data_IF_930205468866
#
_entry.id   IF_930205468866
#
_cell.length_a   1.000
_cell.length_b   1.000
_cell.length_c   1.000
_cell.angle_alpha   90.00
_cell.angle_beta   90.00
_cell.angle_gamma   90.00
#
_symmetry.space_group_name_H-M   'P 1'
#
loop_
_entity.id
_entity.type
_entity.pdbx_description
1 polymer ?
#
# COMPACT_ATOMS: atom_id res chain seq x y z
N UNK A 1 -12.02 -15.57 -3.72
CA UNK A 1 -10.57 -14.35 -3.99
C UNK A 1 -10.93 -13.05 -4.86
N UNK A 2 -10.32 -12.18 -4.08
CA UNK A 2 -10.60 -10.95 -4.76
C UNK A 2 -9.36 -10.69 -5.94
N UNK A 3 -9.46 -9.73 -6.55
CA UNK A 3 -8.73 -9.23 -7.91
C UNK A 3 -7.90 -8.41 -7.27
N UNK A 4 -6.84 -8.29 -8.28
CA UNK A 4 -5.77 -6.88 -7.56
C UNK A 4 -6.54 -5.65 -7.92
N UNK A 5 -7.37 -5.10 -8.78
CA UNK A 5 -8.04 -4.30 -8.75
C UNK A 5 -9.12 -3.93 -7.36
N UNK A 6 -9.45 -4.97 -6.88
CA UNK A 6 -10.02 -5.06 -5.83
C UNK A 6 -9.05 -5.16 -4.36
N UNK A 7 -7.85 -5.35 -4.47
CA UNK A 7 -6.56 -5.72 -3.03
C UNK A 7 -6.64 -3.67 -3.46
N UNK A 8 -6.15 -3.08 -4.56
CA UNK A 8 -6.05 -2.10 -4.67
C UNK A 8 -6.83 -0.72 -4.08
N UNK A 9 -8.40 -1.09 -4.52
CA UNK A 9 -9.54 -0.37 -4.01
C UNK A 9 -9.30 -1.00 -2.26
N UNK A 10 -9.13 -1.89 -1.80
CA UNK A 10 -9.09 -1.68 -0.30
C UNK A 10 -7.99 -1.00 0.04
N UNK A 11 -6.59 -1.36 -0.57
CA UNK A 11 -5.74 -0.31 0.35
C UNK A 11 -5.92 1.07 0.24
N UNK A 12 -6.25 1.90 -0.93
CA UNK A 12 -6.70 2.97 -1.06
C UNK A 12 -7.74 3.19 0.23
N UNK A 13 -8.89 2.54 0.42
CA UNK A 13 -9.51 3.00 1.10
C UNK A 13 -9.04 2.88 2.81
N UNK A 14 -7.93 1.95 2.78
CA UNK A 14 -7.33 2.32 4.30
C UNK A 14 -6.69 3.44 4.13
N UNK A 15 -5.88 3.36 3.21
CA UNK A 15 -5.05 4.99 3.47
C UNK A 15 -5.79 5.91 3.83
N UNK A 16 -6.94 6.56 3.37
CA UNK A 16 -8.20 7.34 3.44
C UNK A 16 -8.89 7.37 4.69
N UNK A 17 -9.30 6.03 5.28
CA UNK A 17 -9.65 6.24 7.07
C UNK A 17 -8.49 6.43 7.92
N UNK A 18 -7.03 6.40 7.17
CA UNK A 18 -6.52 6.40 8.32
C UNK A 18 -5.43 7.85 8.05
N UNK A 19 -6.12 8.51 7.41
CA UNK A 19 -5.09 10.09 6.92
C UNK A 19 -3.74 9.68 6.21
N UNK A 20 -3.31 9.37 5.79
CA UNK A 20 -2.44 8.82 5.38
C UNK A 20 -1.93 9.49 3.74
N UNK A 21 -0.74 9.72 4.21
CA UNK A 21 -0.16 10.54 2.46
C UNK A 21 -0.49 9.46 1.17
N UNK A 22 -1.60 10.07 0.29
CA UNK A 22 -1.79 9.39 -0.79
C UNK A 22 -0.75 8.82 -1.39
N UNK A 23 -0.75 7.52 -2.09
CA UNK A 23 0.47 7.09 -3.12
C UNK A 23 0.13 7.76 -4.33
N UNK A 24 1.83 7.77 -5.47
CA UNK A 24 1.63 7.94 -6.76
C UNK A 24 1.11 6.73 -7.32
N UNK A 25 0.13 7.03 -7.90
CA UNK A 25 -1.13 6.15 -8.77
C UNK A 25 -0.25 5.23 -9.65
N UNK A 26 0.83 6.30 -10.38
CA UNK A 26 1.61 5.34 -11.43
C UNK A 26 2.72 4.38 -10.99
N UNK A 27 2.55 4.35 -9.63
CA UNK A 27 3.70 3.60 -9.31
C UNK A 27 3.47 2.86 -8.59
N UNK A 28 1.88 2.61 -8.61
CA UNK A 28 1.64 0.95 -8.33
C UNK A 28 1.71 -0.02 -8.51
N UNK A 29 2.17 -1.10 -7.95
CA UNK A 29 2.29 -2.61 -8.21
C UNK A 29 1.57 -3.30 -7.27
N UNK A 30 0.86 -4.51 -8.03
CA UNK A 30 0.77 -5.62 -7.35
C UNK A 30 1.39 -6.83 -7.37
N UNK A 31 1.56 -7.52 -6.07
CA UNK A 31 1.88 -8.59 -6.24
C UNK A 31 1.62 -9.90 -5.33
N UNK A 32 1.18 -11.19 -6.11
CA UNK A 32 0.46 -12.19 -4.88
C UNK A 32 1.60 -13.21 -4.32
N UNK A 33 1.19 -13.40 -3.24
CA UNK A 33 1.85 -14.41 -2.15
C UNK A 33 1.52 -14.39 -1.26
N UNK A 34 1.94 -16.05 -0.73
CA UNK A 34 1.66 -16.46 0.55
C UNK A 34 2.68 -16.33 1.40
N UNK A 35 1.84 -15.21 2.50
CA UNK A 35 2.66 -14.68 3.86
C UNK A 35 1.78 -15.10 5.00
N UNK A 36 2.73 -16.25 5.65
CA UNK A 36 2.31 -16.66 7.53
C UNK A 36 1.12 -17.86 6.69
N UNK A 37 1.25 -18.49 5.99
CA UNK A 37 -0.15 -19.28 5.60
C UNK A 37 -1.05 -18.01 4.73
N UNK A 38 -1.35 -17.55 4.27
CA UNK A 38 -2.31 -16.09 4.29
C UNK A 38 -2.24 -16.02 2.77
N UNK A 39 -2.64 -16.50 2.14
CA UNK A 39 -2.80 -15.63 0.58
C UNK A 39 -3.31 -14.59 0.77
N UNK A 40 -2.58 -13.53 -0.07
CA UNK A 40 -2.19 -12.28 -0.17
C UNK A 40 -1.78 -11.51 -0.88
N UNK A 41 -2.36 -10.31 -1.47
CA UNK A 41 -2.22 -9.28 -2.21
C UNK A 41 -1.64 -8.74 -1.76
N UNK A 42 -0.21 -8.39 -2.09
CA UNK A 42 0.75 -7.15 -1.88
C UNK A 42 0.31 -5.96 -2.87
N UNK A 43 0.40 -4.85 -2.23
CA UNK A 43 -0.09 -3.22 -3.08
C UNK A 43 0.89 -2.56 -2.28
N UNK A 44 2.16 -2.36 -3.45
CA UNK A 44 3.36 -1.40 -2.76
C UNK A 44 3.11 -0.19 -3.93
N UNK A 45 3.36 1.02 -3.70
CA UNK A 45 3.65 2.24 -3.86
C UNK A 45 4.71 2.91 -3.73
N UNK A 46 5.05 4.23 -4.00
CA UNK A 46 5.58 5.37 -3.53
C UNK A 46 4.58 6.11 -3.09
N UNK A 47 5.10 7.22 -1.81
CA UNK A 47 4.24 8.08 -1.29
C UNK A 47 3.87 9.01 -2.71
N UNK A 48 2.66 10.00 -3.03
CA UNK A 48 2.30 11.04 -3.71
C UNK A 48 3.06 12.06 -3.36
N UNK A 49 3.97 12.81 -4.25
CA UNK A 49 4.53 14.03 -4.24
C UNK A 49 3.42 14.70 -4.44
N UNK A 50 3.38 16.20 -3.17
CA UNK A 50 2.59 17.31 -2.95
C UNK A 50 2.84 18.15 -4.10
N UNK A 51 1.49 18.33 -4.59
CA UNK A 51 1.78 19.19 -6.04
C UNK A 51 2.10 20.74 -5.12
N UNK A 52 3.10 21.58 -6.06
CA UNK A 52 3.76 22.90 -5.91
C UNK A 52 4.93 23.07 -4.95
N UNK A 53 5.58 21.77 -4.50
CA UNK A 53 7.05 22.29 -4.06
C UNK A 53 8.56 22.14 -5.23
N UNK A 54 8.78 22.50 -5.32
CA UNK A 54 10.19 22.38 -6.25
C UNK A 54 10.75 21.06 -5.48
N UNK A 55 10.87 20.08 -7.39
CA UNK A 55 11.75 18.55 -7.07
C UNK A 55 12.54 18.73 -6.02
N UNK A 56 13.71 19.55 -5.61
CA UNK A 56 14.69 19.61 -4.86
C UNK A 56 14.34 20.22 -3.16
N UNK A 57 13.28 20.05 -2.97
CA UNK A 57 12.72 20.32 -1.61
C UNK A 57 11.91 18.95 -1.34
N UNK A 58 11.23 18.17 -2.04
CA UNK A 58 10.54 16.90 -1.86
C UNK A 58 11.49 16.22 -1.25
N UNK A 59 10.94 15.75 -0.06
CA UNK A 59 11.28 14.57 1.01
C UNK A 59 11.54 13.05 -0.26
N UNK A 60 12.63 12.30 -0.01
CA UNK A 60 12.81 11.10 -1.07
C UNK A 60 11.24 10.38 -1.04
N UNK A 61 11.01 9.44 -2.09
CA UNK A 61 9.85 9.01 -2.12
C UNK A 61 9.94 7.84 -1.27
N UNK A 62 8.72 7.84 -0.57
CA UNK A 62 8.73 6.49 0.87
C UNK A 62 8.01 5.61 0.19
N UNK A 63 9.12 3.83 -0.27
CA UNK A 63 7.85 2.75 -0.64
C UNK A 63 6.94 2.25 0.66
N UNK A 64 6.12 2.29 -0.05
CA UNK A 64 5.32 1.36 1.31
C UNK A 64 4.45 0.40 0.62
N UNK A 65 4.21 -0.95 1.32
CA UNK A 65 3.31 -2.04 0.39
C UNK A 65 2.47 -1.91 2.19
N UNK A 66 1.13 -2.43 1.12
CA UNK A 66 0.01 -3.03 2.29
C UNK A 66 -0.30 -4.43 2.00
N UNK A 67 -0.56 -5.24 2.76
CA UNK A 67 -0.53 -6.56 2.77
C UNK A 67 -2.30 -6.39 3.08
N UNK A 68 -2.51 -7.20 1.92
CA UNK A 68 -4.43 -7.20 1.61
C UNK A 68 -4.97 -8.75 1.48
N UNK A 69 -5.65 -9.42 2.37
CA UNK A 69 -6.04 -10.34 2.53
C UNK A 69 -6.77 -11.04 1.25
N UNK A 70 -6.16 -12.02 0.43
CA UNK A 70 -7.17 -12.33 -0.69
C UNK A 70 -8.17 -13.09 -1.07
N UNK A 71 -8.55 -13.48 0.42
CA UNK A 71 -9.87 -13.96 0.47
C UNK A 71 -11.19 -12.86 0.91
N UNK A 72 -10.75 -11.88 1.85
CA UNK A 72 -11.92 -11.28 2.04
C UNK A 72 -11.19 -9.43 2.23
N UNK A 73 -10.25 -9.43 1.09
CA UNK A 73 -9.91 -7.69 0.85
C UNK A 73 -9.83 -6.75 1.97
N UNK A 74 -9.30 -7.59 3.38
CA UNK A 74 -8.62 -6.73 4.22
C UNK A 74 -7.41 -6.55 4.17
N UNK A 75 -6.88 -5.54 4.37
CA UNK A 75 -5.97 -4.89 4.63
C UNK A 75 -5.44 -5.04 6.48
N UNK A 76 -4.35 -6.18 6.32
CA UNK A 76 -3.46 -6.75 8.02
C UNK A 76 -2.51 -6.05 7.98
N UNK A 77 -2.10 -5.60 7.55
CA UNK A 77 -0.60 -5.40 7.52
C UNK A 77 -0.01 -3.75 6.13
N UNK A 78 1.16 -3.32 7.07
CA UNK A 78 1.86 -2.23 6.13
C UNK A 78 3.26 -2.68 6.17
N UNK A 79 4.03 -2.46 5.03
CA UNK A 79 5.30 -2.71 5.30
C UNK A 79 6.04 -1.51 4.69
N UNK A 80 6.98 -0.64 5.20
CA UNK A 80 7.98 0.25 5.16
C UNK A 80 8.82 0.46 5.17
N UNK A 81 10.10 0.97 4.60
CA UNK A 81 11.27 0.79 5.06
C UNK A 81 12.13 0.61 6.14
N UNK A 82 10.99 1.03 7.43
CA UNK A 82 11.02 1.10 8.66
C UNK A 82 10.82 -0.61 9.12
N UNK A 83 10.01 -1.30 9.06
CA UNK A 83 9.85 -2.52 9.05
C UNK A 83 8.22 -2.42 8.78
N UNK A 84 7.58 -3.59 8.69
CA UNK A 84 6.60 -4.13 8.71
C UNK A 84 5.66 -4.31 10.01
N UNK A 85 4.31 -3.43 10.30
CA UNK A 85 3.17 -3.96 11.37
C UNK A 85 2.34 -4.70 10.14
N UNK A 86 1.60 -5.75 11.58
CA UNK A 86 0.92 -6.45 11.34
C UNK A 86 -0.10 -6.05 12.19
N UNK A 87 -1.61 -5.78 11.63
CA UNK A 87 -3.19 -5.40 12.40
C UNK A 87 -3.52 -6.83 12.71
N UNK A 88 -3.75 -6.96 14.61
CA UNK A 88 -4.36 -8.14 14.84
C UNK A 88 -5.92 -8.32 14.30
#
# INVERSE_FOLDING_TARGET
>A
MITEQQAIEAAERFLTQRKYTPWDETSVRVTFSEIENRSTFVVSAYDAVPPGEEEWMQPPPVPVAYLVDAIGGIVYGVETERGRTVFG
#
